data_IF_419721692186
#
_entry.id   IF_419721692186
#
_cell.length_a   1.000
_cell.length_b   1.000
_cell.length_c   1.000
_cell.angle_alpha   90.00
_cell.angle_beta   90.00
_cell.angle_gamma   90.00
#
_symmetry.space_group_name_H-M   'P 1'
#
loop_
_entity.id
_entity.type
_entity.pdbx_description
1 polymer ?
#
# COMPACT_ATOMS: atom_id res chain seq x y z
N UNK A 1 -9.39 -28.92 66.52
CA UNK A 1 -11.05 -29.20 66.44
C UNK A 1 -11.46 -28.28 65.45
N UNK A 2 -11.46 -28.04 63.87
CA UNK A 2 -12.23 -27.22 63.29
C UNK A 2 -12.36 -28.16 61.91
N UNK A 3 -13.30 -28.32 61.28
CA UNK A 3 -13.65 -29.66 60.35
C UNK A 3 -13.72 -29.12 59.10
N UNK A 4 -12.62 -29.88 58.21
CA UNK A 4 -13.47 -30.11 56.98
C UNK A 4 -14.93 -30.42 56.32
N UNK A 5 -15.29 -29.64 55.11
CA UNK A 5 -16.50 -29.66 54.60
C UNK A 5 -15.99 -30.26 53.31
N UNK A 6 -16.04 -31.12 52.55
CA UNK A 6 -16.30 -31.56 51.27
C UNK A 6 -17.77 -30.57 50.31
N UNK A 7 -17.53 -30.72 49.03
CA UNK A 7 -18.11 -29.93 48.12
C UNK A 7 -17.97 -30.90 47.15
N UNK A 8 -19.47 -31.09 46.53
CA UNK A 8 -19.06 -32.66 45.71
C UNK A 8 -19.16 -31.73 44.03
N UNK A 9 -18.24 -32.21 43.58
CA UNK A 9 -18.94 -33.38 42.21
C UNK A 9 -19.76 -32.34 40.83
N UNK A 10 -19.42 -32.08 40.22
CA UNK A 10 -20.39 -32.65 38.50
C UNK A 10 -19.25 -32.21 37.28
N UNK A 11 -18.58 -33.28 37.38
CA UNK A 11 -18.21 -33.65 36.32
C UNK A 11 -18.72 -34.16 34.96
N UNK A 12 -19.29 -32.94 33.92
CA UNK A 12 -20.07 -33.76 32.56
C UNK A 12 -19.03 -34.33 31.43
N UNK A 13 -19.60 -35.79 31.57
CA UNK A 13 -18.84 -36.47 30.65
C UNK A 13 -19.73 -36.23 29.24
N UNK A 14 -18.49 -35.39 28.32
CA UNK A 14 -19.21 -36.06 26.84
C UNK A 14 -18.84 -36.83 26.19
N UNK A 15 -19.51 -37.68 26.10
CA UNK A 15 -19.07 -38.47 25.14
C UNK A 15 -18.81 -38.59 24.07
N UNK A 16 -17.95 -38.54 23.39
CA UNK A 16 -17.72 -38.64 21.69
C UNK A 16 -17.56 -40.03 21.29
N UNK A 17 -18.48 -40.09 20.13
CA UNK A 17 -19.17 -41.20 19.01
C UNK A 17 -17.92 -41.27 17.90
N UNK A 18 -16.95 -42.05 18.37
CA UNK A 18 -16.52 -42.35 16.98
C UNK A 18 -16.43 -43.22 16.02
N UNK A 19 -17.35 -42.91 14.74
CA UNK A 19 -17.55 -43.70 13.91
C UNK A 19 -15.96 -44.83 13.43
N UNK A 20 -15.80 -46.02 13.51
CA UNK A 20 -14.96 -46.45 12.89
C UNK A 20 -15.71 -47.03 11.48
N UNK A 21 -15.32 -46.83 10.39
CA UNK A 21 -16.17 -47.09 9.06
C UNK A 21 -14.84 -48.03 8.91
N UNK A 22 -14.65 -49.81 9.02
CA UNK A 22 -13.89 -50.17 8.28
C UNK A 22 -14.16 -50.87 6.66
N UNK A 23 -13.03 -50.16 5.85
CA UNK A 23 -13.99 -50.78 4.48
C UNK A 23 -12.38 -51.72 4.02
N UNK A 24 -12.14 -53.06 3.79
CA UNK A 24 -11.60 -53.93 3.55
C UNK A 24 -10.71 -53.75 2.13
N UNK A 25 -9.94 -53.44 2.02
CA UNK A 25 -9.10 -53.99 0.76
C UNK A 25 -9.32 -55.00 -0.64
N UNK A 26 -8.80 -53.86 -1.52
CA UNK A 26 -8.46 -53.96 -2.71
C UNK A 26 -6.97 -54.33 -3.61
N UNK A 27 -5.78 -54.75 -3.80
CA UNK A 27 -5.35 -54.80 -4.37
C UNK A 27 -5.40 -54.88 -5.94
N UNK A 28 -5.18 -53.88 -7.03
CA UNK A 28 -3.57 -53.79 -6.98
C UNK A 28 -3.69 -52.68 -8.48
N UNK A 29 -2.60 -51.82 -8.44
CA UNK A 29 -1.92 -51.77 -9.13
C UNK A 29 -1.07 -49.96 -9.18
N UNK A 30 -0.03 -50.02 -9.08
CA UNK A 30 0.77 -48.62 -8.98
C UNK A 30 1.04 -48.25 -10.36
N UNK A 31 0.56 -46.80 -10.77
CA UNK A 31 1.32 -45.74 -12.02
C UNK A 31 2.55 -45.65 -11.43
N UNK A 32 4.00 -45.87 -11.79
CA UNK A 32 4.86 -45.25 -11.61
C UNK A 32 5.06 -43.90 -11.48
N UNK A 33 5.56 -43.35 -10.63
CA UNK A 33 5.98 -41.74 -10.37
C UNK A 33 6.48 -41.04 -11.25
N UNK A 34 6.12 -40.84 -12.13
CA UNK A 34 6.52 -39.60 -12.50
C UNK A 34 6.83 -38.43 -12.13
N UNK A 35 8.49 -38.04 -11.74
CA UNK A 35 8.56 -36.41 -11.32
C UNK A 35 7.89 -35.57 -12.08
N UNK A 36 6.64 -35.07 -11.62
CA UNK A 36 6.20 -34.05 -11.94
C UNK A 36 6.54 -32.95 -10.97
N UNK A 37 7.45 -32.24 -11.53
CA UNK A 37 7.57 -30.98 -10.77
C UNK A 37 6.56 -29.72 -10.92
N UNK A 38 6.04 -29.98 -9.94
CA UNK A 38 4.02 -29.30 -9.91
C UNK A 38 4.24 -28.30 -10.14
N UNK A 39 3.95 -27.17 -11.62
CA UNK A 39 3.69 -26.41 -11.83
C UNK A 39 2.10 -26.00 -11.27
N UNK A 40 1.39 -25.97 -10.36
CA UNK A 40 0.18 -25.67 -9.98
C UNK A 40 0.23 -24.70 -8.77
N UNK A 41 1.57 -23.70 -8.84
CA UNK A 41 1.49 -22.82 -8.02
C UNK A 41 1.17 -21.75 -8.47
N UNK A 42 0.68 -21.22 -10.19
CA UNK A 42 0.74 -19.79 -10.50
C UNK A 42 -0.93 -20.07 -10.66
N UNK A 43 -1.12 -19.08 -10.41
CA UNK A 43 -2.69 -18.76 -10.87
C UNK A 43 -2.89 -17.20 -11.88
N UNK A 44 -3.56 -17.48 -12.85
CA UNK A 44 -3.72 -16.38 -13.77
C UNK A 44 -4.89 -16.21 -13.66
N UNK A 45 -5.17 -14.46 -14.12
CA UNK A 45 -5.88 -13.88 -13.82
C UNK A 45 -6.47 -12.88 -15.42
N UNK A 46 -6.95 -13.26 -15.90
CA UNK A 46 -6.92 -12.46 -16.74
C UNK A 46 -8.52 -12.08 -17.42
N UNK A 47 -8.67 -10.39 -17.71
CA UNK A 47 -9.82 -9.64 -17.45
C UNK A 47 -11.12 -10.12 -17.11
N UNK A 48 -11.15 -10.22 -15.70
CA UNK A 48 -11.50 -10.83 -14.55
C UNK A 48 -12.74 -9.50 -13.72
N UNK A 49 -13.86 -10.23 -13.21
CA UNK A 49 -14.69 -9.69 -12.61
C UNK A 49 -14.67 -10.62 -11.24
N UNK A 50 -14.17 -10.35 -9.90
CA UNK A 50 -14.60 -10.90 -9.19
C UNK A 50 -16.05 -11.00 -8.52
N UNK A 51 -16.42 -12.33 -8.05
CA UNK A 51 -18.25 -13.12 -7.97
C UNK A 51 -18.38 -13.23 -6.99
N UNK A 52 -17.64 -12.78 -5.85
CA UNK A 52 -17.65 -13.59 -4.18
C UNK A 52 -15.98 -12.95 -3.54
N UNK A 53 -16.30 -13.03 -2.01
CA UNK A 53 -15.37 -12.62 -1.79
C UNK A 53 -14.48 -13.39 -2.02
N UNK A 54 -12.93 -12.97 -2.27
CA UNK A 54 -12.11 -13.88 -2.10
C UNK A 54 -10.95 -13.66 -1.69
N UNK A 55 -9.98 -14.30 -1.32
CA UNK A 55 -8.52 -14.43 -0.26
C UNK A 55 -7.26 -14.94 -1.28
N UNK A 56 -6.40 -14.15 -1.73
CA UNK A 56 -4.89 -14.47 -1.77
C UNK A 56 -4.27 -15.00 -0.64
N UNK A 57 -3.22 -16.01 -0.80
CA UNK A 57 -2.28 -16.47 0.23
C UNK A 57 -1.20 -16.54 -0.48
N UNK A 58 -0.46 -16.45 0.79
CA UNK A 58 1.07 -17.08 0.18
C UNK A 58 1.58 -18.65 -0.34
N UNK A 59 2.22 -18.60 -1.30
CA UNK A 59 2.69 -19.96 -1.20
C UNK A 59 1.90 -20.23 -2.90
N UNK A 60 1.58 -18.95 -4.05
CA UNK A 60 1.26 -18.95 -4.81
C UNK A 60 1.83 -17.44 -5.63
N UNK A 61 2.07 -18.14 -6.81
CA UNK A 61 2.17 -16.27 -7.87
C UNK A 61 0.83 -16.31 -8.22
N UNK A 62 0.27 -15.09 -8.34
CA UNK A 62 -0.91 -14.37 -8.63
C UNK A 62 -0.65 -13.83 -10.16
N UNK A 63 -0.32 -14.30 -11.35
CA UNK A 63 -0.37 -12.77 -12.68
C UNK A 63 -1.62 -12.35 -12.82
N UNK A 64 -2.10 -11.32 -12.83
CA UNK A 64 -2.86 -10.34 -13.92
C UNK A 64 -2.88 -10.10 -15.27
N UNK A 65 -3.54 -10.42 -16.13
CA UNK A 65 -3.03 -9.93 -17.28
C UNK A 65 -4.79 -9.09 -17.97
N UNK A 66 -4.45 -7.77 -17.95
CA UNK A 66 -5.35 -6.97 -18.09
C UNK A 66 -6.55 -6.36 -16.94
N UNK A 67 -7.37 -6.19 -16.93
CA UNK A 67 -8.31 -5.54 -15.60
C UNK A 67 -8.81 -7.00 -14.80
N UNK A 68 -8.66 -6.53 -13.56
CA UNK A 68 -9.24 -7.22 -12.56
C UNK A 68 -10.26 -6.43 -11.71
N UNK A 69 -11.50 -6.46 -12.00
CA UNK A 69 -12.35 -5.61 -11.12
C UNK A 69 -12.79 -6.29 -9.72
N UNK A 70 -12.99 -5.20 -8.60
CA UNK A 70 -13.41 -5.45 -7.35
C UNK A 70 -14.72 -5.19 -7.60
N UNK A 71 -15.92 -5.60 -7.86
CA UNK A 71 -16.89 -4.81 -7.69
C UNK A 71 -17.45 -4.26 -6.45
N UNK A 72 -18.61 -3.25 -6.19
CA UNK A 72 -18.88 -3.18 -4.93
C UNK A 72 -20.01 -4.51 -4.29
N UNK A 73 -19.69 -3.97 -3.15
CA UNK A 73 -19.84 -5.21 -1.99
C UNK A 73 -18.85 -6.96 -2.14
N UNK A 74 -18.24 -6.52 -2.84
CA UNK A 74 -17.22 -7.61 -2.79
C UNK A 74 -15.77 -6.96 -2.12
N UNK A 75 -14.89 -8.47 -1.78
CA UNK A 75 -13.63 -8.21 -0.95
C UNK A 75 -12.60 -9.07 -1.64
N UNK A 76 -11.63 -8.44 -1.92
CA UNK A 76 -10.21 -8.99 -1.69
C UNK A 76 -9.29 -8.95 -0.92
N UNK A 77 -9.18 -9.73 -0.05
CA UNK A 77 -7.97 -9.88 0.83
C UNK A 77 -6.78 -10.56 0.23
N UNK A 78 -5.87 -10.27 -0.14
CA UNK A 78 -4.42 -10.28 -0.19
C UNK A 78 -3.63 -10.48 0.62
N UNK A 79 -3.43 -11.69 1.68
CA UNK A 79 -2.61 -12.13 2.34
C UNK A 79 -1.11 -11.44 2.76
N UNK A 80 -0.41 -11.62 3.81
CA UNK A 80 1.05 -11.28 3.97
C UNK A 80 1.66 -12.79 3.33
N UNK A 81 2.65 -12.12 2.25
CA UNK A 81 3.95 -13.23 1.96
C UNK A 81 3.32 -13.93 0.42
N UNK A 82 2.62 -12.92 0.04
CA UNK A 82 1.78 -13.57 -1.16
C UNK A 82 2.68 -12.14 -2.23
N UNK A 83 2.98 -12.89 -3.84
CA UNK A 83 3.51 -12.41 -4.88
C UNK A 83 2.71 -11.89 -5.58
N UNK A 84 1.66 -10.68 -6.32
CA UNK A 84 1.42 -10.97 -7.37
C UNK A 84 2.22 -9.99 -8.12
N UNK A 85 1.91 -10.74 -9.86
CA UNK A 85 2.86 -10.23 -10.60
C UNK A 85 1.80 -9.45 -12.06
N UNK A 86 2.07 -8.41 -12.61
CA UNK A 86 1.03 -7.59 -12.82
C UNK A 86 1.85 -7.61 -15.13
N UNK A 87 1.36 -8.07 -15.56
CA UNK A 87 1.16 -8.31 -17.08
C UNK A 87 1.08 -6.77 -17.84
N UNK A 88 1.45 -6.47 -18.69
CA UNK A 88 1.61 -5.40 -19.85
C UNK A 88 0.22 -4.23 -19.34
N UNK A 89 -0.17 -3.64 -19.49
CA UNK A 89 -1.35 -2.64 -19.29
C UNK A 89 -2.52 -3.25 -18.29
N UNK A 90 -1.79 -4.34 -17.08
CA UNK A 90 -2.79 -4.49 -16.37
C UNK A 90 -3.35 -3.37 -14.99
N UNK A 91 -4.00 -4.06 -14.46
CA UNK A 91 -4.97 -2.78 -13.63
C UNK A 91 -5.78 -3.79 -12.35
N UNK A 92 -5.79 -3.40 -11.48
CA UNK A 92 -6.71 -3.92 -10.21
C UNK A 92 -7.82 -2.36 -10.18
N UNK A 93 -8.58 -2.77 -10.86
CA UNK A 93 -10.19 -1.65 -10.47
C UNK A 93 -10.99 -2.03 -8.95
N UNK A 94 -10.57 -1.79 -8.05
CA UNK A 94 -11.38 -1.26 -6.71
C UNK A 94 -13.04 -0.34 -6.88
N UNK A 95 -13.68 -1.25 -6.68
CA UNK A 95 -14.77 -0.81 -6.61
C UNK A 95 -15.98 -1.28 -5.38
N UNK A 96 -15.51 -2.52 -4.81
CA UNK A 96 -15.58 -2.87 -3.65
C UNK A 96 -14.38 -2.63 -2.72
N UNK A 97 -14.38 -4.12 -1.57
CA UNK A 97 -13.02 -3.38 -0.84
C UNK A 97 -11.93 -4.05 -1.08
N UNK A 98 -11.01 -3.59 -0.88
CA UNK A 98 -9.21 -3.87 -1.40
C UNK A 98 -8.39 -4.43 -0.02
N UNK A 99 -8.23 -5.25 0.62
CA UNK A 99 -7.27 -5.94 1.82
C UNK A 99 -5.90 -6.09 1.03
N UNK A 100 -4.35 -5.69 1.47
CA UNK A 100 -3.30 -6.31 1.49
C UNK A 100 -2.77 -5.96 2.83
N UNK A 101 -2.07 -7.43 2.73
CA UNK A 101 -1.17 -7.50 3.91
C UNK A 101 -1.26 -7.61 5.55
N UNK A 102 -0.95 -6.94 6.25
CA UNK A 102 -1.38 -7.38 7.26
C UNK A 102 -2.25 -6.44 8.29
N UNK A 103 -3.06 -7.32 8.74
CA UNK A 103 -4.16 -6.24 9.11
C UNK A 103 -4.02 -5.35 10.07
N UNK A 104 -4.59 -4.10 9.23
CA UNK A 104 -4.38 -2.75 10.40
C UNK A 104 -4.44 -2.80 12.21
N UNK A 105 -5.11 -3.47 12.67
CA UNK A 105 -5.53 -3.80 14.03
C UNK A 105 -3.90 -4.73 14.31
N UNK A 106 -2.58 -4.72 13.68
CA UNK A 106 -2.16 -5.77 14.22
C UNK A 106 -1.06 -4.27 14.32
N UNK A 107 0.06 -4.70 15.17
CA UNK A 107 1.06 -4.11 15.74
C UNK A 107 2.17 -4.28 14.76
N UNK A 108 2.48 -5.72 14.70
CA UNK A 108 3.69 -5.86 13.94
C UNK A 108 3.23 -6.53 12.58
N UNK A 109 4.57 -6.22 11.36
CA UNK A 109 4.14 -6.87 10.07
C UNK A 109 4.22 -8.09 10.20
N UNK A 110 3.68 -9.49 9.20
CA UNK A 110 4.38 -10.28 9.77
C UNK A 110 5.55 -10.49 8.21
N UNK A 111 4.62 -10.71 6.67
CA UNK A 111 5.66 -10.86 5.65
C UNK A 111 5.32 -9.75 4.75
N UNK A 112 5.98 -9.00 3.98
CA UNK A 112 5.71 -8.48 2.72
C UNK A 112 5.13 -9.08 1.63
N UNK A 113 4.01 -8.64 1.47
CA UNK A 113 3.31 -8.34 0.14
C UNK A 113 3.67 -7.99 -1.19
N UNK A 114 4.12 -8.70 -2.05
CA UNK A 114 4.90 -7.91 -3.35
C UNK A 114 4.23 -7.66 -4.47
N UNK A 115 4.09 -6.58 -4.85
CA UNK A 115 2.79 -6.17 -6.63
C UNK A 115 3.81 -6.19 -7.07
N UNK A 116 4.37 -6.25 -8.42
CA UNK A 116 5.35 -6.19 -9.30
C UNK A 116 5.03 -6.68 -10.35
N UNK A 117 6.32 -6.18 -11.97
CA UNK A 117 5.53 -6.67 -13.07
C UNK A 117 6.36 -8.23 -13.24
N UNK A 118 5.82 -8.60 -13.78
CA UNK A 118 5.82 -10.22 -14.40
C UNK A 118 6.87 -10.49 -15.48
N UNK A 119 7.76 -8.92 -16.14
CA UNK A 119 9.25 -8.75 -16.58
C UNK A 119 9.84 -9.46 -16.05
N UNK A 120 10.94 -9.91 -16.92
CA UNK A 120 12.03 -10.12 -16.42
C UNK A 120 13.13 -9.55 -15.97
N UNK A 121 12.99 -8.05 -16.71
CA UNK A 121 13.87 -6.86 -16.80
C UNK A 121 12.71 -5.63 -16.45
N UNK A 122 12.08 -5.08 -15.03
CA UNK A 122 10.72 -4.58 -15.25
C UNK A 122 11.56 -2.52 -15.30
N UNK A 123 10.15 -2.79 -15.59
CA UNK A 123 10.79 -0.86 -15.45
C UNK A 123 9.39 0.08 -15.24
N UNK A 124 9.68 1.25 -14.69
CA UNK A 124 8.30 2.11 -14.54
C UNK A 124 7.22 2.28 -15.26
N UNK A 125 6.01 1.98 -15.32
CA UNK A 125 5.28 1.77 -16.24
C UNK A 125 4.67 0.49 -17.25
N UNK A 126 5.26 -0.24 -16.19
CA UNK A 126 5.01 -1.98 -17.13
C UNK A 126 3.73 -2.12 -17.33
N UNK A 127 3.09 -1.66 -15.68
CA UNK A 127 1.52 -1.88 -15.39
C UNK A 127 1.25 -0.85 -15.13
N UNK A 128 -0.48 -0.50 -14.99
CA UNK A 128 -1.02 0.54 -15.34
C UNK A 128 -1.50 1.16 -13.45
N UNK A 129 -1.72 -0.23 -12.25
CA UNK A 129 -1.57 0.13 -11.04
C UNK A 129 -3.05 -0.69 -10.33
N UNK A 130 -2.76 0.13 -9.33
CA UNK A 130 -4.59 -0.60 -8.71
C UNK A 130 -5.09 1.23 -8.67
N UNK A 131 -6.55 1.12 -9.15
CA UNK A 131 -7.28 2.39 -8.99
C UNK A 131 -8.20 2.16 -8.40
N UNK A 132 -8.83 2.52 -7.29
CA UNK A 132 -9.45 2.96 -6.57
C UNK A 132 -10.32 3.92 -6.93
N UNK A 133 -11.79 3.40 -7.85
CA UNK A 133 -12.85 4.28 -8.39
C UNK A 133 -14.58 4.29 -7.82
N UNK A 134 -14.24 4.75 -6.51
CA UNK A 134 -16.10 4.65 -5.56
C UNK A 134 -15.70 5.47 -4.50
N UNK A 135 -16.70 6.47 -4.22
CA UNK A 135 -16.80 6.91 -2.96
C UNK A 135 -17.22 6.66 -1.82
N UNK A 136 -17.19 5.64 -1.31
CA UNK A 136 -17.39 5.28 -0.02
C UNK A 136 -16.48 4.57 1.02
N UNK A 137 -16.16 5.18 1.91
CA UNK A 137 -15.37 4.72 3.21
C UNK A 137 -15.64 3.58 3.04
N UNK A 138 -14.34 2.83 2.66
CA UNK A 138 -14.93 1.38 2.73
C UNK A 138 -13.26 0.98 3.74
N UNK A 139 -13.32 -0.05 4.44
CA UNK A 139 -12.29 -1.05 5.63
C UNK A 139 -11.18 -1.29 4.33
N UNK A 140 -10.87 -0.92 3.52
CA UNK A 140 -9.37 -1.21 2.42
C UNK A 140 -8.29 -0.65 2.76
N UNK A 141 -7.15 -0.98 2.84
CA UNK A 141 -6.20 -0.16 3.65
C UNK A 141 -4.80 -1.30 2.57
N UNK A 142 -4.08 -1.01 2.62
CA UNK A 142 -2.68 -1.73 1.96
C UNK A 142 -1.56 -1.48 3.51
N UNK A 143 -1.25 -2.14 3.33
CA UNK A 143 -0.16 -2.93 4.80
C UNK A 143 0.77 -3.49 4.62
N UNK A 144 2.28 -3.34 5.00
CA UNK A 144 3.23 -4.57 4.32
C UNK A 144 3.16 -4.71 3.66
N UNK A 145 3.41 -3.92 2.54
CA UNK A 145 3.30 -4.28 0.75
C UNK A 145 4.65 -3.51 0.36
N UNK A 146 5.32 -4.03 -0.92
CA UNK A 146 6.35 -3.66 -1.41
C UNK A 146 5.22 -3.42 -2.79
N UNK A 147 5.15 -2.28 -3.24
CA UNK A 147 4.91 -2.01 -4.65
C UNK A 147 5.74 -1.38 -5.89
N UNK A 148 6.17 -2.07 -6.79
CA UNK A 148 7.27 -1.14 -7.79
C UNK A 148 6.49 -1.97 -9.16
N UNK A 149 7.23 -0.35 -10.50
CA UNK A 149 7.34 -0.82 -11.71
C UNK A 149 6.02 -0.46 -11.96
N UNK A 150 4.69 0.42 -11.23
CA UNK A 150 3.84 0.88 -11.44
C UNK A 150 3.82 2.20 -12.76
N UNK A 151 2.97 2.48 -13.68
CA UNK A 151 2.34 3.67 -13.75
C UNK A 151 2.31 4.95 -12.66
N UNK A 152 0.96 4.21 -11.86
CA UNK A 152 0.35 4.96 -11.36
C UNK A 152 0.23 3.34 -9.84
N UNK A 153 1.17 3.40 -9.13
CA UNK A 153 1.15 2.30 -8.19
C UNK A 153 -0.48 2.18 -7.37
N UNK A 154 -0.71 3.19 -7.15
CA UNK A 154 -1.65 3.64 -6.36
C UNK A 154 -2.91 4.74 -6.42
N UNK A 155 -3.70 4.53 -7.99
CA UNK A 155 -4.32 5.83 -7.81
C UNK A 155 -5.88 5.67 -7.37
N UNK A 156 -5.90 6.58 -6.63
CA UNK A 156 -7.11 6.84 -5.15
C UNK A 156 -7.67 7.97 -5.59
N UNK A 157 -9.14 7.39 -6.22
CA UNK A 157 -10.05 8.58 -6.55
C UNK A 157 -11.12 8.89 -5.60
N UNK A 158 -11.71 9.54 -4.73
CA UNK A 158 -12.60 9.65 -4.04
C UNK A 158 -12.55 9.01 -2.45
N UNK A 159 -11.80 7.59 -2.88
CA UNK A 159 -11.83 6.46 -1.96
C UNK A 159 -10.83 6.62 -0.74
N UNK A 160 -11.06 6.56 0.59
CA UNK A 160 -9.51 6.58 1.72
C UNK A 160 -9.30 5.82 2.42
N UNK A 161 -8.62 4.81 1.53
CA UNK A 161 -7.69 3.40 1.82
C UNK A 161 -6.55 4.45 3.45
N UNK A 162 -6.57 3.17 4.25
CA UNK A 162 -5.14 3.86 4.81
C UNK A 162 -3.99 3.11 3.96
N UNK A 163 -3.16 4.28 3.77
CA UNK A 163 -1.61 3.35 3.27
C UNK A 163 -0.85 3.68 4.36
N UNK A 164 -0.15 2.39 5.01
CA UNK A 164 1.25 2.52 6.02
C UNK A 164 2.03 1.30 5.90
N UNK A 165 3.22 1.77 6.48
CA UNK A 165 4.08 0.36 6.68
C UNK A 165 4.24 -0.01 4.97
N UNK A 166 4.74 0.30 3.85
CA UNK A 166 4.83 0.19 3.02
C UNK A 166 6.43 0.54 2.03
N UNK A 167 6.61 -0.08 1.56
CA UNK A 167 7.50 0.62 0.19
C UNK A 167 6.87 0.84 -0.91
N UNK A 168 7.09 1.46 -1.30
CA UNK A 168 6.87 2.26 -3.07
C UNK A 168 7.81 2.82 -3.63
N UNK A 169 8.13 2.13 -4.64
CA UNK A 169 9.92 2.00 -5.63
C UNK A 169 9.49 1.95 -6.68
N UNK A 170 10.46 2.34 -7.35
CA UNK A 170 10.70 2.85 -9.19
C UNK A 170 9.23 2.94 -9.76
N UNK A 171 7.72 3.38 -9.25
CA UNK A 171 6.77 3.63 -9.98
C UNK A 171 7.25 5.29 -10.96
N UNK A 172 6.33 5.09 -11.64
CA UNK A 172 6.14 6.65 -12.42
C UNK A 172 5.82 7.88 -11.50
N UNK A 173 5.03 7.14 -10.88
CA UNK A 173 3.68 7.76 -10.04
C UNK A 173 3.67 6.61 -8.43
N UNK A 174 4.10 7.05 -7.02
CA UNK A 174 3.73 5.75 -6.29
C UNK A 174 2.69 6.31 -5.77
N UNK A 175 1.93 6.91 -5.37
CA UNK A 175 0.34 7.72 -5.06
C UNK A 175 -0.26 8.49 -5.47
N UNK A 176 -1.44 8.85 -5.98
CA UNK A 176 -1.82 9.89 -6.46
C UNK A 176 -3.37 9.67 -5.79
N UNK A 177 -3.78 10.96 -5.22
CA UNK A 177 -4.28 10.98 -4.22
C UNK A 177 -5.67 12.30 -4.63
N UNK A 178 -6.65 11.98 -5.25
CA UNK A 178 -7.79 12.85 -6.05
C UNK A 178 -8.72 12.88 -5.20
N UNK A 179 -9.16 13.71 -4.52
CA UNK A 179 -10.66 14.06 -3.95
C UNK A 179 -10.67 13.12 -2.64
N UNK A 180 -9.55 12.38 -1.81
CA UNK A 180 -9.80 11.45 -0.91
C UNK A 180 -9.08 12.21 0.39
N UNK A 181 -9.66 11.30 1.15
CA UNK A 181 -8.86 11.56 3.25
C UNK A 181 -8.66 10.51 3.49
N UNK A 182 -7.65 9.80 2.57
CA UNK A 182 -6.49 8.90 3.15
C UNK A 182 -5.41 9.28 3.82
N UNK A 183 -4.92 7.86 5.03
CA UNK A 183 -3.86 8.20 5.42
C UNK A 183 -2.77 7.41 4.90
N UNK A 184 -1.76 8.35 4.76
CA UNK A 184 -0.52 8.11 4.06
C UNK A 184 0.88 7.98 5.10
N UNK A 185 0.84 7.11 5.87
CA UNK A 185 1.79 6.96 6.92
C UNK A 185 2.96 6.01 7.25
N UNK A 186 3.59 5.95 7.61
CA UNK A 186 4.94 5.05 8.02
C UNK A 186 5.43 3.91 6.76
N UNK A 187 5.28 5.06 5.53
CA UNK A 187 5.67 4.58 4.08
C UNK A 187 7.36 4.92 3.38
N UNK A 188 7.87 4.16 3.08
CA UNK A 188 9.38 5.12 2.50
C UNK A 188 8.81 4.54 1.16
N UNK A 189 8.82 5.94 0.56
CA UNK A 189 8.06 6.14 -1.19
C UNK A 189 9.63 6.96 -1.78
N UNK A 190 10.24 5.74 -2.72
CA UNK A 190 12.15 6.34 -2.93
C UNK A 190 12.04 5.70 -4.81
N UNK A 191 12.83 6.28 -5.29
CA UNK A 191 13.12 5.97 -6.63
C UNK A 191 12.03 6.13 -7.44
N UNK A 192 10.75 7.11 -7.79
CA UNK A 192 10.17 7.38 -7.94
C UNK A 192 9.94 8.69 -9.18
N UNK A 193 9.07 8.33 -10.11
CA UNK A 193 9.55 9.62 -10.62
C UNK A 193 8.29 11.00 -9.48
N UNK A 194 7.78 10.78 -9.13
CA UNK A 194 6.91 11.03 -8.43
C UNK A 194 6.19 10.23 -7.12
N UNK A 195 6.63 10.88 -5.74
CA UNK A 195 6.05 9.86 -4.95
C UNK A 195 4.95 9.91 -4.85
N UNK A 196 4.36 11.19 -4.24
CA UNK A 196 2.82 11.62 -3.78
C UNK A 196 2.53 12.86 -4.32
N UNK A 197 1.31 12.38 -5.09
CA UNK A 197 0.38 13.40 -6.36
C UNK A 197 -1.04 13.82 -5.51
N UNK A 198 -1.02 15.37 -4.72
CA UNK A 198 -2.08 15.52 -4.28
C UNK A 198 -2.93 16.39 -5.20
N UNK A 199 -4.01 16.15 -5.79
CA UNK A 199 -5.40 16.64 -6.39
C UNK A 199 -6.74 16.87 -6.21
N UNK A 200 -7.33 17.30 -6.32
CA UNK A 200 -8.65 17.42 -6.05
C UNK A 200 -8.82 18.87 -4.83
N UNK A 201 -9.87 19.19 -4.85
CA UNK A 201 -9.79 20.43 -3.35
C UNK A 201 -11.06 20.00 -2.58
N UNK A 202 -11.15 20.52 -1.32
CA UNK A 202 -11.96 20.10 -0.36
C UNK A 202 -11.63 18.72 0.55
N UNK A 203 -10.57 17.76 0.37
CA UNK A 203 -10.40 16.85 1.06
C UNK A 203 -8.84 16.88 1.86
N UNK A 204 -8.71 16.22 3.09
CA UNK A 204 -7.61 16.80 3.85
C UNK A 204 -7.04 15.22 4.05
N UNK A 205 -6.46 14.28 3.30
CA UNK A 205 -5.28 13.62 3.27
C UNK A 205 -3.92 13.91 3.97
N UNK A 206 -4.12 12.74 5.27
CA UNK A 206 -2.92 12.46 5.78
C UNK A 206 -1.39 11.72 5.88
N UNK A 207 -0.34 13.09 5.25
CA UNK A 207 0.63 12.35 4.77
C UNK A 207 2.15 12.87 6.31
N UNK A 208 2.16 11.55 7.23
CA UNK A 208 2.78 11.85 8.42
C UNK A 208 3.68 10.66 8.26
N UNK A 209 4.86 11.01 9.13
CA UNK A 209 5.86 10.10 9.38
C UNK A 209 6.07 9.04 8.12
N UNK A 210 6.41 9.79 6.96
CA UNK A 210 6.91 9.22 5.61
C UNK A 210 8.36 9.75 5.78
N UNK A 211 9.21 8.20 5.37
CA UNK A 211 10.27 8.54 4.31
C UNK A 211 10.46 8.87 2.77
N UNK A 212 9.91 10.42 2.52
CA UNK A 212 9.88 10.43 1.16
C UNK A 212 11.44 10.75 0.69
N UNK A 213 11.89 10.17 -0.19
CA UNK A 213 13.69 10.09 -0.48
C UNK A 213 14.03 9.60 -2.16
N UNK A 214 14.68 10.26 -2.87
CA UNK A 214 15.69 9.61 -3.96
C UNK A 214 14.51 9.91 -5.14
N UNK A 215 13.32 10.38 -4.79
CA UNK A 215 12.20 11.05 -5.97
C UNK A 215 12.74 11.96 -6.85
N UNK A 216 12.02 12.13 -8.03
CA UNK A 216 12.38 13.24 -8.55
C UNK A 216 11.09 14.66 -8.52
N UNK A 217 10.41 14.17 -8.03
CA UNK A 217 9.64 14.71 -7.15
C UNK A 217 9.19 14.03 -6.25
N UNK A 218 9.27 14.34 -4.61
CA UNK A 218 8.78 13.59 -3.39
C UNK A 218 7.20 13.65 -3.36
N UNK A 219 6.81 15.51 -2.82
CA UNK A 219 5.27 15.19 -3.12
C UNK A 219 5.27 16.69 -4.29
N UNK A 220 4.26 16.32 -5.34
CA UNK A 220 3.53 17.21 -6.22
C UNK A 220 2.00 17.53 -5.76
N UNK A 221 2.09 18.79 -5.53
CA UNK A 221 0.64 19.38 -4.50
C UNK A 221 -0.03 20.43 -5.29
N UNK A 222 -0.98 20.01 -5.74
CA UNK A 222 -2.29 20.69 -6.05
C UNK A 222 -3.65 20.94 -4.95
N UNK A 223 -3.64 20.18 -4.02
CA UNK A 223 -4.12 20.45 -2.72
C UNK A 223 -3.67 20.73 -1.60
N UNK A 224 -3.96 22.50 -1.22
CA UNK A 224 -3.24 23.04 -0.08
C UNK A 224 -4.16 22.74 0.88
N UNK A 225 -5.02 21.62 1.60
CA UNK A 225 -5.67 21.09 2.20
C UNK A 225 -5.14 20.23 2.96
N UNK A 226 -4.17 19.28 2.18
CA UNK A 226 -3.85 18.23 2.89
C UNK A 226 -2.81 18.21 4.13
N UNK A 227 -2.38 17.47 4.94
CA UNK A 227 -1.61 17.34 6.46
C UNK A 227 -0.10 16.75 6.37
N UNK A 228 0.79 17.86 6.14
CA UNK A 228 1.80 16.78 5.60
C UNK A 228 2.78 17.61 6.83
N UNK A 229 3.13 16.39 7.62
CA UNK A 229 4.13 17.42 8.81
C UNK A 229 4.78 15.74 9.09
N UNK A 230 5.98 15.73 9.98
CA UNK A 230 6.38 14.68 10.66
C UNK A 230 7.48 13.51 9.39
N UNK A 231 7.36 14.21 8.32
CA UNK A 231 7.70 13.36 7.18
C UNK A 231 9.10 13.88 6.95
N UNK A 232 10.17 12.87 6.55
CA UNK A 232 11.74 13.17 6.23
C UNK A 232 11.83 13.41 4.36
N UNK A 233 12.17 14.13 4.08
CA UNK A 233 12.20 14.29 2.97
C UNK A 233 13.48 14.58 2.07
N UNK A 234 14.43 13.72 1.79
CA UNK A 234 15.66 13.30 1.82
C UNK A 234 16.12 12.80 0.32
N UNK A 235 17.13 13.69 -0.64
CA UNK A 235 18.04 13.44 -1.70
C UNK A 235 16.47 13.52 -2.86
N UNK A 236 15.70 13.97 -2.82
CA UNK A 236 14.63 14.37 -4.23
C UNK A 236 15.18 15.28 -4.61
N UNK A 237 14.88 15.35 -6.29
CA UNK A 237 15.17 16.10 -6.61
C UNK A 237 14.23 17.23 -6.39
N UNK A 238 12.78 17.49 -6.21
CA UNK A 238 12.55 18.43 -5.62
C UNK A 238 11.70 17.20 -4.60
N UNK A 239 12.16 18.29 -3.37
CA UNK A 239 11.18 17.86 -1.87
C UNK A 239 9.46 18.03 -2.47
N UNK A 240 9.69 19.07 -2.69
CA UNK A 240 8.24 19.39 -2.24
C UNK A 240 8.05 20.57 -4.02
N UNK A 241 6.78 20.26 -4.56
CA UNK A 241 6.16 20.99 -5.59
C UNK A 241 5.30 21.61 -5.50
N UNK A 242 4.65 22.76 -5.33
CA UNK A 242 3.27 23.47 -5.26
C UNK A 242 3.09 23.88 -6.86
N UNK A 243 1.68 23.47 -7.28
CA UNK A 243 1.61 23.61 -8.72
C UNK A 243 -0.19 24.50 -8.56
N UNK A 244 -0.27 25.05 -7.52
CA UNK A 244 -1.69 26.50 -7.49
C UNK A 244 -0.87 27.41 -6.82
N UNK A 245 -1.62 28.36 -7.14
CA UNK A 245 -1.61 30.18 -6.77
C UNK A 245 -1.52 30.26 -5.29
N UNK A 246 -2.43 29.15 -4.19
CA UNK A 246 -2.40 29.26 -3.24
C UNK A 246 -0.86 29.13 -1.95
N UNK A 247 -1.32 30.22 -0.99
CA UNK A 247 0.23 29.97 -0.46
C UNK A 247 -0.14 28.28 0.45
N UNK A 248 1.15 27.41 0.99
CA UNK A 248 0.78 26.00 1.74
C UNK A 248 1.89 26.18 2.72
N UNK A 249 1.53 25.77 4.12
CA UNK A 249 2.16 25.84 4.96
C UNK A 249 2.37 23.93 5.24
N UNK A 250 3.44 23.51 4.98
CA UNK A 250 4.05 22.34 5.46
C UNK A 250 5.43 22.22 6.48
N UNK A 251 4.81 22.81 7.32
CA UNK A 251 5.96 22.88 8.76
C UNK A 251 6.04 21.30 8.84
N UNK A 252 6.81 21.31 10.53
CA UNK A 252 7.27 20.45 10.88
C UNK A 252 7.58 19.04 10.32
N UNK A 253 8.55 18.81 9.07
CA UNK A 253 9.15 18.49 8.63
C UNK A 253 10.51 17.98 8.02
N UNK A 254 11.30 17.08 8.01
CA UNK A 254 12.99 17.52 7.95
C UNK A 254 13.06 17.09 6.51
N UNK A 255 14.19 18.17 6.23
CA UNK A 255 14.76 18.26 4.85
C UNK A 255 16.06 17.59 4.27
N UNK A 256 16.58 17.20 5.47
CA UNK A 256 17.70 16.76 5.20
C UNK A 256 18.68 17.69 5.74
N UNK A 257 18.49 18.74 6.00
CA UNK A 257 19.14 19.79 6.26
C UNK A 257 18.26 20.85 6.97
N UNK A 258 18.98 21.63 7.82
CA UNK A 258 18.44 23.12 8.44
C UNK A 258 18.49 24.23 7.85
N UNK A 259 19.17 24.24 6.64
CA UNK A 259 19.84 25.34 5.99
C UNK A 259 18.86 26.14 5.18
N UNK A 260 18.10 27.32 5.15
CA UNK A 260 17.16 28.05 4.59
C UNK A 260 17.59 28.17 2.85
N UNK A 261 18.39 28.56 2.53
CA UNK A 261 18.99 28.20 1.24
C UNK A 261 19.14 26.82 0.30
N UNK A 262 19.52 25.80 1.49
CA UNK A 262 19.12 24.53 0.75
C UNK A 262 18.11 23.55 0.49
N UNK A 263 17.22 24.36 1.39
CA UNK A 263 15.83 23.95 1.58
C UNK A 263 14.94 24.20 0.47
N UNK A 264 15.34 25.41 0.27
CA UNK A 264 14.84 26.57 -0.58
C UNK A 264 14.74 26.06 -2.13
N UNK A 265 16.07 25.53 -2.53
CA UNK A 265 17.02 24.47 -3.78
C UNK A 265 15.55 23.50 -3.98
N UNK A 266 15.05 22.73 -3.14
CA UNK A 266 14.42 21.83 -3.10
C UNK A 266 12.71 21.68 -2.75
N UNK A 267 12.37 22.95 -3.15
CA UNK A 267 11.15 23.78 -3.18
C UNK A 267 10.59 24.22 -4.05
N UNK A 268 9.63 23.70 -5.17
CA UNK A 268 9.41 24.75 -6.10
C UNK A 268 7.69 25.43 -5.92
N UNK A 269 8.17 27.21 -5.70
CA UNK A 269 7.04 27.92 -5.28
C UNK A 269 7.28 29.23 -5.66
N UNK A 270 6.44 29.81 -5.46
CA UNK A 270 6.51 31.41 -6.30
C UNK A 270 7.68 31.96 -6.63
N UNK A 271 8.80 32.21 -5.77
CA UNK A 271 10.35 31.96 -5.70
C UNK A 271 10.65 32.06 -7.04
N UNK A 272 10.60 30.78 -7.76
CA UNK A 272 11.65 30.06 -8.65
C UNK A 272 10.83 30.56 -10.42
N UNK A 273 11.00 31.87 -10.36
CA UNK A 273 10.24 32.68 -11.72
C UNK A 273 10.94 32.06 -13.35
N UNK A 274 12.42 31.53 -12.85
CA UNK A 274 12.88 31.23 -13.92
C UNK A 274 12.55 29.62 -14.35
N UNK A 275 12.10 29.14 -13.47
CA UNK A 275 11.28 27.50 -13.52
C UNK A 275 9.68 27.48 -13.88
N UNK A 276 8.87 28.54 -13.32
CA UNK A 276 7.69 28.16 -13.37
C UNK A 276 6.46 29.10 -14.86
N UNK A 277 6.09 28.23 -15.01
CA UNK A 277 5.47 29.10 -16.34
C UNK A 277 3.87 29.57 -15.85
N UNK A 278 3.69 29.37 -15.05
CA UNK A 278 2.53 30.16 -14.09
C UNK A 278 2.99 30.76 -12.85
N UNK A 279 2.16 31.43 -12.43
CA UNK A 279 2.00 32.00 -10.60
C UNK A 279 1.68 30.96 -9.44
N UNK A 280 2.73 30.81 -8.59
CA UNK A 280 2.35 29.68 -7.68
C UNK A 280 2.44 30.82 -6.01
N UNK A 281 1.95 30.02 -5.72
CA UNK A 281 1.87 30.41 -4.29
C UNK A 281 3.27 30.39 -3.47
N UNK A 282 3.48 30.73 -2.26
CA UNK A 282 4.74 30.84 -1.50
C UNK A 282 3.97 29.33 -0.47
N UNK A 283 5.38 28.35 -0.24
CA UNK A 283 5.62 27.67 0.51
C UNK A 283 6.14 27.90 1.98
N UNK A 284 5.87 28.09 2.79
CA UNK A 284 6.43 27.87 4.48
C UNK A 284 5.98 26.31 4.88
N UNK A 285 7.95 26.38 5.10
CA UNK A 285 8.44 25.28 6.00
C UNK A 285 8.69 25.27 7.30
N UNK A 286 8.43 26.56 7.82
CA UNK A 286 8.82 26.94 9.57
C UNK A 286 7.87 25.92 10.35
N UNK A 287 7.88 25.95 11.42
CA UNK A 287 9.09 25.48 11.59
C UNK A 287 9.85 24.43 11.25
N UNK A 288 10.96 23.93 11.18
CA UNK A 288 11.63 22.87 10.89
C UNK A 288 12.18 21.67 11.70
N UNK A 289 11.81 20.57 11.22
CA UNK A 289 12.45 19.70 12.66
C UNK A 289 13.99 19.36 12.29
N UNK A 290 14.44 19.41 13.48
CA UNK A 290 15.80 20.12 13.83
C UNK A 290 16.74 18.56 13.48
N UNK A 291 16.42 17.16 13.91
CA UNK A 291 16.19 16.03 13.45
C UNK A 291 16.10 15.13 12.41
N UNK A 292 16.32 14.44 11.56
CA UNK A 292 15.93 13.35 10.82
C UNK A 292 14.66 11.98 11.89
N UNK A 293 13.50 12.06 11.44
CA UNK A 293 12.71 11.57 12.47
C UNK A 293 12.82 9.70 12.36
N UNK A 294 13.37 9.46 13.17
CA UNK A 294 13.65 7.78 13.15
C UNK A 294 12.76 6.77 13.34
N UNK A 295 11.51 7.31 14.02
CA UNK A 295 10.63 6.55 14.04
C UNK A 295 9.71 6.80 12.53
N UNK A 296 9.79 6.67 11.50
CA UNK A 296 9.55 6.95 10.07
C UNK A 296 9.58 6.01 9.07
N UNK A 297 9.16 5.50 7.78
CA UNK A 297 8.68 4.96 6.94
C UNK A 297 8.65 3.03 8.01
N UNK A 298 8.44 1.94 6.96
CA UNK A 298 7.78 0.88 7.90
C UNK A 298 8.17 0.08 9.53
N UNK A 299 7.24 0.02 9.88
CA UNK A 299 7.15 -0.45 11.86
C UNK A 299 7.47 -2.09 11.22
N UNK A 300 8.75 -2.42 11.26
CA UNK A 300 9.22 -4.14 11.21
C UNK A 300 8.81 -4.66 12.83
#
# INVERSE_FOLDING_TARGET
>A
MFTMKLHNLNIVTFTFFLCFCFVLCGCEDSPKVGNGTDKDSDVLIVDSVLTEDTTWSAGKVYTVEGVLEIPPDVILEILPGTTVEFGRDALIKVRGTLKIGTPISDVVLDEWVTLTSDKSNPSSGDWIGILYDHTHDIDSFVKGAVIEYADIALDINTASPTVTDCVLLNNKTAITLDGSDSKIQYNTIHDNEVGIYTLGRQNRPRIEYNNIMQNDVGIWCENVQSIIEFNNFERNNYGFRLNVKFDYNISNNWWGVIIHDEIDKVILDVKDTDIIEKVLGTVTYEPISQFRFEDTGPRE
#
